data_IF_352732452791
#
_entry.id   IF_352732452791
#
_cell.length_a   1.000
_cell.length_b   1.000
_cell.length_c   1.000
_cell.angle_alpha   90.00
_cell.angle_beta   90.00
_cell.angle_gamma   90.00
#
_symmetry.space_group_name_H-M   'P 1'
#
loop_
_entity.id
_entity.type
_entity.pdbx_description
1 polymer ?
#
# COMPACT_ATOMS: atom_id res chain seq x y z
N UNK A 1 -9.72 35.44 27.01
CA UNK A 1 -9.53 34.70 25.72
C UNK A 1 -8.10 34.42 26.99
N UNK A 2 -7.95 33.06 26.52
CA UNK A 2 -6.32 32.24 27.06
C UNK A 2 -5.81 32.33 25.96
N UNK A 3 -4.97 32.89 25.79
CA UNK A 3 -3.86 32.62 24.57
C UNK A 3 -2.94 31.45 25.06
N UNK A 4 -3.23 30.65 24.51
CA UNK A 4 -2.81 29.40 24.15
C UNK A 4 -1.43 29.58 23.13
N UNK A 5 -0.38 29.73 23.53
CA UNK A 5 0.55 30.14 22.91
C UNK A 5 1.45 28.41 23.17
N UNK A 6 1.41 27.85 21.89
CA UNK A 6 1.38 26.74 21.01
C UNK A 6 2.93 26.60 21.44
N UNK A 7 3.81 25.61 21.95
CA UNK A 7 5.47 25.52 22.55
C UNK A 7 6.07 25.59 21.20
N UNK A 8 5.55 25.25 19.76
CA UNK A 8 6.40 25.27 18.78
C UNK A 8 5.68 25.93 17.50
N UNK A 9 6.38 26.58 16.80
CA UNK A 9 5.86 27.22 15.41
C UNK A 9 6.13 26.10 14.22
N UNK A 10 5.01 25.51 14.18
CA UNK A 10 5.18 24.71 12.73
C UNK A 10 6.23 24.94 11.74
N UNK A 11 7.12 24.32 12.00
CA UNK A 11 8.67 24.27 11.05
C UNK A 11 8.46 24.83 9.55
N UNK A 12 7.10 24.49 8.62
CA UNK A 12 6.58 25.02 7.62
C UNK A 12 6.03 25.90 7.20
N UNK A 13 5.02 26.46 8.51
CA UNK A 13 4.25 27.72 8.33
C UNK A 13 5.22 28.92 8.48
N UNK A 14 5.35 29.55 7.29
CA UNK A 14 5.91 31.28 6.92
C UNK A 14 4.17 31.37 7.56
N UNK A 15 3.87 32.08 8.70
CA UNK A 15 2.21 32.60 8.74
C UNK A 15 2.57 33.87 7.92
N UNK A 16 1.21 32.78 6.82
CA UNK A 16 0.74 34.66 6.55
C UNK A 16 -0.17 35.33 7.43
N UNK A 17 0.05 36.46 8.09
CA UNK A 17 -0.59 36.98 9.27
C UNK A 17 -2.33 36.34 9.60
N UNK A 18 -3.23 36.82 8.50
CA UNK A 18 -4.11 35.84 8.50
C UNK A 18 -4.25 34.79 9.42
N UNK A 19 -3.70 33.62 8.67
CA UNK A 19 -4.24 31.86 9.19
C UNK A 19 -3.47 31.95 10.43
N UNK A 20 -2.55 32.90 11.02
CA UNK A 20 -1.91 32.87 12.38
C UNK A 20 -2.44 33.46 13.49
N UNK A 21 -3.75 34.45 13.37
CA UNK A 21 -4.82 34.57 14.31
C UNK A 21 -5.98 33.56 14.40
N UNK A 22 -5.92 32.71 13.25
CA UNK A 22 -7.13 31.58 13.51
C UNK A 22 -6.50 30.61 13.76
N UNK A 23 -5.25 30.16 13.56
CA UNK A 23 -4.95 29.36 14.14
C UNK A 23 -4.47 28.95 15.52
N UNK A 24 -4.54 29.98 16.24
CA UNK A 24 -4.72 30.42 17.59
C UNK A 24 -6.02 30.32 18.37
N UNK A 25 -7.02 29.45 17.34
CA UNK A 25 -8.38 29.30 17.63
C UNK A 25 -8.49 28.14 18.67
N UNK A 26 -8.93 27.95 19.73
CA UNK A 26 -9.38 27.01 20.39
C UNK A 26 -9.93 25.65 19.48
N UNK A 27 -10.42 26.27 18.37
CA UNK A 27 -11.39 25.31 17.67
C UNK A 27 -10.40 24.75 16.64
N UNK A 28 -9.22 25.39 15.95
CA UNK A 28 -8.36 24.53 15.41
C UNK A 28 -7.64 23.83 16.18
N UNK A 29 -7.15 23.98 17.47
CA UNK A 29 -6.77 23.55 18.51
C UNK A 29 -6.89 21.87 18.59
N UNK A 30 -8.17 21.86 19.04
CA UNK A 30 -9.32 21.18 18.72
C UNK A 30 -9.39 19.94 17.41
N UNK A 31 -9.68 20.54 16.63
CA UNK A 31 -9.88 20.29 15.54
C UNK A 31 -8.44 19.12 15.39
N UNK A 32 -7.35 19.87 15.26
CA UNK A 32 -5.79 18.89 15.28
C UNK A 32 -6.10 17.56 16.00
N UNK A 33 -6.49 18.15 17.19
CA UNK A 33 -6.11 16.77 18.74
C UNK A 33 -6.93 16.21 18.10
N UNK A 34 -8.51 16.02 17.46
CA UNK A 34 -9.11 15.08 16.88
C UNK A 34 -8.55 14.79 15.91
N UNK A 35 -8.32 14.90 14.86
CA UNK A 35 -7.60 14.83 13.95
C UNK A 35 -6.19 13.18 14.19
N UNK A 36 -5.55 13.78 15.12
CA UNK A 36 -5.15 12.99 15.26
C UNK A 36 -5.42 11.90 16.03
N UNK A 37 -5.86 11.94 17.25
CA UNK A 37 -6.84 11.27 18.21
C UNK A 37 -7.89 10.02 17.54
N UNK A 38 -8.09 10.51 16.02
CA UNK A 38 -9.10 9.79 14.99
C UNK A 38 -7.56 9.21 14.59
N UNK A 39 -6.76 9.33 14.32
CA UNK A 39 -5.60 8.70 13.31
C UNK A 39 -5.12 8.01 13.55
N UNK A 40 -4.90 7.93 15.04
CA UNK A 40 -4.32 6.92 15.97
C UNK A 40 -5.20 5.97 16.32
N UNK A 41 -6.07 6.02 16.50
CA UNK A 41 -7.17 5.26 16.93
C UNK A 41 -7.96 4.13 15.66
N UNK A 42 -8.28 4.40 14.82
CA UNK A 42 -7.79 3.75 13.13
C UNK A 42 -7.08 3.25 13.11
N UNK A 43 -5.47 3.64 13.40
CA UNK A 43 -4.45 2.53 13.11
C UNK A 43 -4.37 1.67 14.48
N UNK A 44 -4.60 1.71 15.66
CA UNK A 44 -4.90 1.13 16.72
C UNK A 44 -5.36 0.05 16.17
N UNK A 45 -6.75 0.03 15.87
CA UNK A 45 -7.91 -1.09 14.99
C UNK A 45 -7.16 -1.87 14.42
N UNK A 46 -6.77 -1.21 13.27
CA UNK A 46 -5.42 -1.99 12.10
C UNK A 46 -4.67 -2.91 12.53
N UNK A 47 -3.66 -2.37 13.63
CA UNK A 47 -2.67 -3.18 14.41
C UNK A 47 -3.30 -4.23 15.11
N UNK A 48 -4.63 -3.83 15.88
CA UNK A 48 -5.58 -5.29 16.00
C UNK A 48 -5.79 -6.18 15.17
N UNK A 49 -6.19 -5.63 14.30
CA UNK A 49 -6.83 -6.71 13.12
C UNK A 49 -5.46 -7.76 12.63
N UNK A 50 -4.45 -7.06 12.13
CA UNK A 50 -3.09 -7.53 11.65
C UNK A 50 -2.14 -8.11 12.77
N UNK A 51 -2.65 -7.79 14.53
CA UNK A 51 -2.09 -9.22 15.01
C UNK A 51 -2.68 -10.37 15.06
N UNK A 52 -4.32 -10.35 14.89
CA UNK A 52 -5.31 -11.18 15.27
C UNK A 52 -5.11 -12.20 13.62
N UNK A 53 -4.77 -11.58 12.41
CA UNK A 53 -4.64 -12.09 11.54
C UNK A 53 -2.70 -12.91 11.72
N UNK A 54 -1.93 -12.21 11.88
CA UNK A 54 -0.43 -12.64 12.23
C UNK A 54 -0.79 -14.54 13.33
N UNK A 55 -1.74 -14.65 14.16
CA UNK A 55 -2.07 -15.87 14.81
C UNK A 55 -3.06 -16.57 14.13
N UNK A 56 -3.37 -16.14 12.74
CA UNK A 56 -4.24 -17.55 12.12
C UNK A 56 -2.45 -18.17 10.94
N UNK A 57 -1.41 -17.11 10.91
CA UNK A 57 -0.47 -17.48 10.04
C UNK A 57 0.27 -18.28 11.14
N UNK A 58 0.19 -18.73 12.31
CA UNK A 58 0.63 -19.41 13.34
C UNK A 58 0.23 -21.09 13.35
N UNK A 59 -0.78 -20.88 12.96
CA UNK A 59 -1.50 -22.74 12.97
C UNK A 59 -0.51 -23.30 11.96
N UNK A 60 0.41 -24.16 12.63
CA UNK A 60 0.82 -25.55 11.94
C UNK A 60 0.16 -26.12 11.38
N UNK A 61 -0.85 -26.75 11.92
CA UNK A 61 -1.59 -27.76 11.72
C UNK A 61 -2.30 -27.38 10.02
N UNK A 62 -2.31 -28.18 9.21
CA UNK A 62 -3.23 -28.63 8.04
C UNK A 62 -4.91 -28.92 8.43
N UNK A 63 -5.59 -27.45 7.71
CA UNK A 63 -7.07 -28.16 8.27
C UNK A 63 -7.28 -30.27 8.34
N UNK A 64 -7.77 -30.12 9.45
CA UNK A 64 -8.66 -31.80 9.02
C UNK A 64 -9.12 -32.05 8.30
N UNK A 65 -10.25 -31.19 8.15
CA UNK A 65 -11.26 -31.42 7.32
C UNK A 65 -10.84 -31.22 5.97
N UNK A 66 -10.15 -30.53 5.57
CA UNK A 66 -9.80 -30.52 4.02
C UNK A 66 -8.64 -31.82 3.83
N UNK A 67 -8.13 -32.60 5.00
CA UNK A 67 -6.87 -33.57 4.36
C UNK A 67 -7.52 -34.45 4.35
N UNK A 68 -8.85 -34.85 5.29
CA UNK A 68 -9.67 -35.81 4.64
C UNK A 68 -10.16 -36.12 3.39
N UNK A 69 -11.12 -34.78 3.02
CA UNK A 69 -10.99 -34.60 1.79
C UNK A 69 -10.31 -34.71 0.84
N UNK A 70 -9.40 -34.73 0.85
CA UNK A 70 -7.49 -34.69 -0.15
C UNK A 70 -7.53 -36.16 -0.41
N UNK A 71 -7.10 -36.71 0.95
CA UNK A 71 -7.37 -38.10 1.22
C UNK A 71 -8.23 -39.26 0.06
N UNK A 72 -9.67 -38.63 -0.14
CA UNK A 72 -10.73 -39.22 -0.59
C UNK A 72 -9.80 -39.40 -1.80
N UNK A 73 -9.75 -37.95 -2.51
CA UNK A 73 -9.51 -37.46 -3.86
C UNK A 73 -8.45 -38.48 -4.11
N UNK A 74 -7.30 -38.61 -3.46
CA UNK A 74 -6.14 -39.41 -3.66
C UNK A 74 -6.06 -40.27 -4.10
N UNK A 75 -7.41 -41.19 -3.15
CA UNK A 75 -7.75 -42.62 -3.35
C UNK A 75 -8.80 -42.85 -4.50
N UNK A 76 -9.28 -41.93 -4.69
CA UNK A 76 -9.76 -42.18 -6.44
C UNK A 76 -8.91 -41.78 -7.83
N UNK A 77 -8.19 -40.96 -7.67
CA UNK A 77 -7.56 -40.91 -8.73
C UNK A 77 -6.37 -41.93 -8.82
N UNK A 78 -5.91 -42.70 -7.62
CA UNK A 78 -5.50 -43.89 -7.83
C UNK A 78 -6.32 -45.09 -8.29
N UNK A 79 -7.41 -45.22 -8.06
CA UNK A 79 -8.77 -46.07 -8.32
C UNK A 79 -8.25 -45.90 -10.21
N UNK A 80 -8.67 -44.96 -10.45
CA UNK A 80 -8.50 -44.48 -11.92
C UNK A 80 -7.37 -44.19 -12.31
N UNK A 81 -5.99 -44.85 -11.71
CA UNK A 81 -4.66 -44.88 -12.58
C UNK A 81 -4.27 -43.94 -13.15
N UNK A 82 -4.44 -42.55 -12.55
CA UNK A 82 -4.11 -41.46 -13.18
C UNK A 82 -2.64 -40.77 -12.06
N UNK A 83 -2.04 -41.90 -11.05
CA UNK A 83 -0.98 -41.40 -9.86
C UNK A 83 -0.28 -43.03 -9.57
N UNK A 84 0.85 -42.75 -10.06
CA UNK A 84 2.04 -43.92 -9.79
C UNK A 84 1.58 -44.00 -8.34
N UNK A 85 2.01 -45.33 -7.99
CA UNK A 85 1.91 -46.08 -6.75
C UNK A 85 3.37 -45.30 -6.23
N UNK A 86 3.73 -44.60 -5.01
CA UNK A 86 4.58 -44.81 -4.46
C UNK A 86 5.10 -46.07 -4.04
N UNK A 87 6.24 -46.16 -4.90
CA UNK A 87 7.35 -47.07 -4.63
C UNK A 87 8.30 -46.62 -3.18
N UNK A 88 8.07 -46.90 -2.68
CA UNK A 88 9.38 -47.10 -1.36
C UNK A 88 10.64 -47.73 -1.70
N UNK A 89 11.64 -47.01 -2.18
CA UNK A 89 12.54 -47.21 -2.56
C UNK A 89 13.81 -46.81 -1.48
N UNK A 90 14.00 -47.38 -0.65
CA UNK A 90 15.02 -46.79 0.29
C UNK A 90 16.21 -46.85 -0.12
N UNK A 91 17.27 -46.01 -0.27
CA UNK A 91 18.76 -45.93 -0.18
C UNK A 91 19.31 -46.25 -1.71
N UNK A 92 19.79 -44.65 -2.45
CA UNK A 92 21.86 -44.83 -2.39
C UNK A 92 21.73 -43.17 -2.78
N UNK A 93 22.95 -43.18 -2.01
CA UNK A 93 23.76 -42.28 -2.46
C UNK A 93 24.33 -42.52 -3.61
N UNK A 94 24.68 -41.21 -4.45
CA UNK A 94 26.44 -41.19 -4.43
C UNK A 94 26.51 -40.49 -6.27
N UNK A 95 26.94 -39.59 -6.60
CA UNK A 95 28.43 -38.86 -7.22
C UNK A 95 28.04 -38.55 -8.63
N UNK A 96 28.41 -37.43 -8.66
CA UNK A 96 29.06 -36.91 -10.51
C UNK A 96 28.63 -36.68 -11.38
N UNK A 97 29.09 -34.96 -11.03
CA UNK A 97 29.46 -34.54 -12.59
C UNK A 97 29.35 -34.73 -13.74
N UNK A 98 28.76 -34.13 -14.80
CA UNK A 98 29.36 -33.32 -15.91
C UNK A 98 28.51 -32.65 -16.96
N UNK A 99 28.94 -30.98 -16.50
CA UNK A 99 28.32 -30.03 -17.63
C UNK A 99 28.26 -30.52 -19.11
N UNK A 100 27.65 -30.20 -20.20
CA UNK A 100 27.60 -29.22 -21.13
C UNK A 100 26.47 -29.17 -21.53
N UNK A 101 26.05 -27.68 -22.12
CA UNK A 101 25.24 -26.95 -22.79
C UNK A 101 24.55 -27.57 -23.97
N UNK A 102 23.16 -26.95 -24.00
CA UNK A 102 22.60 -26.99 -24.91
C UNK A 102 20.99 -25.70 -24.47
N UNK A 103 21.15 -24.41 -24.95
CA UNK A 103 20.23 -23.51 -24.70
C UNK A 103 19.05 -23.34 -25.30
N UNK A 104 17.70 -22.83 -24.72
CA UNK A 104 16.61 -22.19 -25.43
C UNK A 104 15.48 -23.43 -24.97
N UNK A 105 14.88 -23.50 -23.93
CA UNK A 105 13.59 -23.18 -23.60
C UNK A 105 13.57 -23.39 -22.17
N UNK A 106 13.65 -21.83 -21.84
CA UNK A 106 12.93 -21.55 -20.50
C UNK A 106 11.68 -21.81 -20.22
N UNK A 107 10.99 -23.23 -19.97
CA UNK A 107 9.79 -23.14 -19.60
C UNK A 107 9.44 -22.38 -18.34
N UNK A 108 8.61 -21.52 -18.04
CA UNK A 108 8.26 -21.07 -17.05
C UNK A 108 7.61 -21.70 -16.29
N UNK A 109 8.71 -22.72 -14.86
CA UNK A 109 7.94 -23.11 -13.87
C UNK A 109 6.80 -21.92 -13.18
N UNK A 110 5.96 -21.75 -13.26
CA UNK A 110 4.65 -21.05 -12.83
C UNK A 110 5.00 -21.74 -10.88
N UNK A 111 5.07 -21.12 -10.00
CA UNK A 111 4.73 -21.95 -8.51
C UNK A 111 4.17 -22.38 -8.59
N UNK A 112 2.50 -22.59 -9.46
CA UNK A 112 1.23 -23.18 -9.54
C UNK A 112 1.03 -24.34 -9.96
N UNK A 113 1.67 -24.57 -10.85
CA UNK A 113 1.60 -26.41 -11.25
C UNK A 113 1.87 -27.39 -10.57
N UNK A 114 0.22 -27.93 -10.02
CA UNK A 114 0.10 -29.45 -9.12
C UNK A 114 0.19 -30.46 -10.23
N UNK A 115 1.40 -31.25 -9.84
CA UNK A 115 1.88 -32.15 -10.67
C UNK A 115 0.85 -33.11 -10.56
N UNK A 116 -0.03 -33.64 -11.62
CA UNK A 116 -1.20 -34.14 -11.36
C UNK A 116 -0.89 -35.93 -11.85
N UNK A 117 0.48 -36.47 -11.57
CA UNK A 117 0.82 -37.37 -11.46
C UNK A 117 1.53 -37.92 -10.03
N UNK A 118 1.43 -37.17 -9.31
CA UNK A 118 1.47 -37.07 -7.97
C UNK A 118 0.28 -36.86 -6.99
N UNK A 119 0.57 -37.42 -5.82
CA UNK A 119 -0.28 -37.56 -4.16
C UNK A 119 -0.63 -35.97 -4.18
N UNK A 120 -2.02 -35.11 -4.41
CA UNK A 120 -2.19 -34.05 -3.76
C UNK A 120 -1.63 -33.69 -2.77
N UNK A 121 -2.43 -34.45 -1.40
CA UNK A 121 -1.61 -34.32 -0.20
C UNK A 121 -0.58 -33.37 0.41
N UNK A 122 0.59 -34.35 -0.50
CA UNK A 122 1.96 -33.80 0.32
C UNK A 122 1.89 -32.10 -0.55
N UNK A 123 1.84 -32.23 -1.86
CA UNK A 123 1.97 -30.98 -2.79
C UNK A 123 1.33 -30.02 -1.92
N UNK A 124 0.01 -30.17 -1.13
CA UNK A 124 -0.89 -29.11 -0.99
C UNK A 124 -0.64 -28.73 0.60
N UNK A 125 -0.19 -29.81 1.37
CA UNK A 125 0.56 -29.68 2.52
C UNK A 125 1.90 -28.40 2.77
N UNK A 126 3.12 -28.69 1.14
CA UNK A 126 3.89 -27.59 1.10
C UNK A 126 3.48 -26.36 0.70
N UNK A 127 2.71 -26.27 -0.09
CA UNK A 127 2.21 -24.98 -0.59
C UNK A 127 1.34 -24.21 0.74
N UNK A 128 0.77 -24.68 1.45
CA UNK A 128 0.17 -24.43 2.61
C UNK A 128 1.31 -23.96 3.53
N UNK A 129 2.64 -24.41 3.84
CA UNK A 129 3.38 -24.23 4.48
C UNK A 129 4.17 -23.02 3.81
N UNK A 130 4.46 -22.76 2.71
CA UNK A 130 4.80 -21.75 1.67
C UNK A 130 4.01 -20.83 1.63
N UNK A 131 2.75 -20.81 1.39
CA UNK A 131 1.64 -19.53 1.71
C UNK A 131 1.80 -18.79 3.03
N UNK A 132 1.66 -20.07 4.10
CA UNK A 132 1.69 -19.26 5.78
C UNK A 132 3.61 -18.63 6.24
N UNK A 133 4.43 -18.98 5.64
CA UNK A 133 5.61 -18.37 5.58
C UNK A 133 5.36 -17.21 4.69
N UNK A 134 5.24 -16.84 3.92
CA UNK A 134 4.58 -15.31 2.82
C UNK A 134 4.06 -14.81 3.25
N UNK A 135 2.70 -15.42 3.86
CA UNK A 135 1.70 -14.50 4.94
C UNK A 135 2.39 -13.91 5.89
N UNK A 136 3.29 -14.52 6.68
CA UNK A 136 3.70 -13.98 7.85
C UNK A 136 4.75 -13.24 7.85
N UNK A 137 5.73 -13.22 6.55
CA UNK A 137 6.75 -12.40 6.54
C UNK A 137 6.18 -10.86 5.79
N UNK A 138 4.80 -10.98 5.12
CA UNK A 138 4.31 -10.17 4.73
C UNK A 138 3.35 -9.60 6.07
N UNK A 139 3.13 -10.08 6.70
CA UNK A 139 2.17 -9.35 7.78
C UNK A 139 3.33 -8.60 8.34
N UNK A 140 4.12 -9.35 9.03
CA UNK A 140 5.43 -8.36 9.78
C UNK A 140 6.33 -7.56 9.37
N UNK A 141 6.18 -7.26 8.23
CA UNK A 141 6.74 -5.79 6.85
C UNK A 141 5.70 -5.04 7.13
N UNK A 142 4.44 -5.72 6.91
CA UNK A 142 3.28 -4.49 6.27
C UNK A 142 2.65 -4.12 8.02
N UNK A 143 2.76 -4.53 9.43
CA UNK A 143 2.81 -3.85 10.65
C UNK A 143 4.05 -2.74 10.82
N UNK A 144 5.29 -3.20 10.27
CA UNK A 144 6.72 -2.02 10.04
C UNK A 144 6.02 -1.06 9.59
N UNK A 145 6.00 -1.06 8.00
CA UNK A 145 5.49 0.02 6.92
C UNK A 145 4.12 0.73 7.66
N UNK A 146 2.91 0.05 8.41
CA UNK A 146 2.16 0.81 8.94
C UNK A 146 2.18 1.77 9.73
N UNK A 147 2.97 1.31 10.76
CA UNK A 147 4.02 1.85 11.43
C UNK A 147 4.94 3.82 11.41
N UNK A 148 5.16 2.87 10.00
CA UNK A 148 6.13 4.14 9.70
C UNK A 148 4.86 5.51 9.17
N UNK A 149 3.83 5.50 8.72
CA UNK A 149 2.81 5.50 7.37
C UNK A 149 2.29 6.17 8.72
N UNK A 150 1.72 5.72 9.50
CA UNK A 150 0.93 6.44 11.13
C UNK A 150 1.76 7.69 11.52
N UNK A 151 3.16 7.49 11.76
CA UNK A 151 4.20 8.21 12.19
C UNK A 151 4.15 9.84 11.33
N UNK A 152 4.61 9.28 10.02
CA UNK A 152 4.54 10.26 9.05
C UNK A 152 3.42 11.09 9.03
N UNK A 153 2.28 10.78 8.88
CA UNK A 153 1.18 10.93 8.71
C UNK A 153 0.84 12.02 9.96
N UNK A 154 1.29 11.37 11.01
CA UNK A 154 1.08 12.76 12.47
C UNK A 154 2.02 13.33 12.69
N UNK A 155 3.18 13.45 11.83
CA UNK A 155 4.73 14.47 12.06
C UNK A 155 4.18 15.25 10.95
N UNK A 156 3.82 14.79 9.38
CA UNK A 156 3.14 16.22 8.50
C UNK A 156 2.29 16.95 9.25
N UNK A 157 1.33 16.48 10.05
CA UNK A 157 -0.04 17.58 10.70
C UNK A 157 0.77 17.90 11.86
N UNK A 158 1.65 17.67 12.59
CA UNK A 158 2.57 18.69 13.92
C UNK A 158 3.11 19.44 13.09
N UNK A 159 4.18 19.36 12.00
CA UNK A 159 4.50 20.14 11.60
C UNK A 159 4.03 21.00 10.55
N UNK A 160 2.90 20.63 9.99
CA UNK A 160 2.09 22.06 9.49
C UNK A 160 2.65 21.69 8.05
N UNK A 161 2.76 20.08 7.34
CA UNK A 161 2.73 19.85 6.09
C UNK A 161 2.04 20.31 4.98
N UNK A 162 0.60 20.20 5.33
CA UNK A 162 0.01 20.39 4.23
C UNK A 162 -0.54 22.00 3.71
N UNK A 163 -0.45 23.02 4.84
CA UNK A 163 -0.55 24.61 4.68
C UNK A 163 1.06 25.20 3.97
N UNK A 164 2.38 24.11 4.20
CA UNK A 164 2.96 24.52 3.63
C UNK A 164 3.04 23.94 1.98
N UNK A 165 2.43 23.12 1.73
CA UNK A 165 2.36 22.16 0.39
C UNK A 165 1.89 23.26 -0.34
N UNK A 166 0.88 23.66 0.44
CA UNK A 166 -0.52 24.82 -0.42
C UNK A 166 0.08 25.98 -0.98
N UNK A 167 0.86 26.84 0.34
CA UNK A 167 1.34 27.86 0.27
C UNK A 167 2.77 27.89 -1.24
N UNK A 168 3.13 27.09 -1.06
CA UNK A 168 4.11 26.33 -2.38
C UNK A 168 3.30 26.23 -3.70
N UNK A 169 2.35 25.67 -3.78
CA UNK A 169 0.99 25.52 -4.69
C UNK A 169 0.56 26.76 -5.32
N UNK A 170 0.34 27.46 -4.56
CA UNK A 170 -0.10 29.11 -4.67
C UNK A 170 1.17 29.98 -5.67
N UNK A 171 2.35 29.87 -4.52
CA UNK A 171 3.06 30.68 -5.55
C UNK A 171 4.04 29.97 -6.70
N UNK A 172 3.47 28.57 -6.71
CA UNK A 172 4.05 27.99 -8.36
C UNK A 172 3.01 28.87 -9.26
N UNK A 173 1.72 28.87 -8.82
CA UNK A 173 0.25 29.30 -9.89
C UNK A 173 0.88 30.57 -9.84
N UNK A 174 1.55 31.69 -8.90
CA UNK A 174 1.36 33.02 -8.98
C UNK A 174 2.55 32.79 -10.19
N UNK A 175 3.81 32.02 -10.46
CA UNK A 175 4.81 32.42 -11.22
C UNK A 175 4.14 31.74 -12.79
N UNK A 176 2.82 31.40 -12.55
CA UNK A 176 2.24 30.93 -13.81
C UNK A 176 1.54 32.02 -14.44
N UNK A 177 1.09 33.44 -13.56
CA UNK A 177 0.08 34.50 -14.06
C UNK A 177 -1.39 34.09 -13.57
N UNK A 178 -1.15 33.31 -12.35
CA UNK A 178 -2.66 32.28 -11.65
C UNK A 178 -2.97 32.96 -10.37
N UNK A 179 -4.17 33.99 -10.25
CA UNK A 179 -4.11 34.07 -9.18
C UNK A 179 -4.91 33.58 -8.51
N UNK A 180 -4.89 33.24 -7.26
CA UNK A 180 -5.54 32.54 -5.96
C UNK A 180 -7.22 33.01 -5.98
N UNK A 181 -7.64 33.57 -6.59
CA UNK A 181 -9.19 33.94 -6.32
C UNK A 181 -9.88 33.32 -7.92
N UNK A 182 -9.16 33.38 -8.56
CA UNK A 182 -9.75 33.12 -10.27
C UNK A 182 -9.33 31.60 -10.76
N UNK A 183 -8.26 31.65 -10.25
CA UNK A 183 -7.22 30.40 -10.77
C UNK A 183 -7.38 29.02 -9.17
N UNK A 184 -8.29 28.87 -8.26
CA UNK A 184 -8.44 28.00 -7.17
C UNK A 184 -8.21 26.60 -7.86
N UNK A 185 -9.07 26.26 -8.58
CA UNK A 185 -9.17 24.66 -9.29
C UNK A 185 -7.89 24.85 -9.61
N UNK A 186 -7.06 24.97 -10.21
CA UNK A 186 -5.84 24.89 -10.76
C UNK A 186 -4.84 25.26 -9.87
N UNK A 187 -4.79 25.54 -9.08
CA UNK A 187 -3.79 25.52 -7.84
C UNK A 187 -4.00 24.09 -7.08
N UNK A 188 -5.49 24.12 -6.32
CA UNK A 188 -5.43 22.33 -5.68
C UNK A 188 -5.08 21.61 -6.76
N UNK A 189 -5.28 21.22 -8.26
CA UNK A 189 -4.68 19.97 -8.63
C UNK A 189 -3.04 20.33 -8.99
N UNK A 190 -2.36 21.72 -8.59
CA UNK A 190 -1.15 21.49 -8.09
C UNK A 190 -1.27 21.19 -6.63
N UNK A 191 -1.76 21.41 -5.81
CA UNK A 191 -1.46 20.99 -4.25
C UNK A 191 -1.45 19.72 -4.25
N UNK A 192 -2.67 18.85 -4.96
CA UNK A 192 -2.67 17.23 -5.05
C UNK A 192 -2.00 16.88 -5.44
N UNK A 193 -1.76 17.23 -6.79
CA UNK A 193 0.03 16.46 -7.35
C UNK A 193 0.94 16.57 -5.97
N UNK A 194 1.27 17.27 -6.30
CA UNK A 194 2.94 17.39 -5.49
C UNK A 194 2.22 16.72 -3.93
N UNK A 195 1.50 16.75 -3.22
CA UNK A 195 0.96 15.60 -2.05
C UNK A 195 1.30 14.34 -2.64
N UNK A 196 0.48 13.65 -4.00
CA UNK A 196 0.73 12.75 -4.95
C UNK A 196 1.89 12.09 -4.90
N UNK A 197 2.67 13.02 -5.15
CA UNK A 197 4.34 13.06 -5.82
C UNK A 197 4.51 12.36 -4.64
N UNK A 198 5.03 13.28 -3.31
CA UNK A 198 5.87 12.98 -2.33
C UNK A 198 5.04 11.59 -1.77
N UNK A 199 3.95 11.78 -1.55
CA UNK A 199 3.67 10.51 -0.74
C UNK A 199 3.74 9.21 -1.63
N UNK A 200 3.91 8.96 -3.05
CA UNK A 200 4.52 8.17 -3.89
C UNK A 200 6.07 7.70 -3.46
N UNK A 201 6.86 9.15 -3.64
CA UNK A 201 8.39 8.49 -2.84
C UNK A 201 8.80 8.69 -1.45
N UNK A 202 7.87 8.98 -0.92
CA UNK A 202 8.01 8.61 1.10
C UNK A 202 7.17 7.17 0.97
N UNK A 203 6.47 6.27 0.00
CA UNK A 203 6.41 4.76 -0.04
C UNK A 203 7.03 4.30 -0.98
N UNK A 204 8.04 4.28 -1.76
CA UNK A 204 8.81 3.75 -2.86
C UNK A 204 9.63 2.68 -2.41
N UNK A 205 10.63 3.25 -0.68
CA UNK A 205 10.65 2.25 -0.17
C UNK A 205 10.34 0.64 0.71
N UNK A 206 9.73 1.07 0.78
CA UNK A 206 8.62 -0.26 2.05
C UNK A 206 8.38 -0.81 0.28
N UNK A 207 7.86 -0.46 -0.88
CA UNK A 207 7.47 -0.95 -1.99
C UNK A 207 8.40 -1.65 -2.49
N UNK A 208 9.76 -1.62 -3.22
CA UNK A 208 10.69 -1.57 -3.28
C UNK A 208 11.10 -3.22 -2.59
N UNK A 209 11.16 -3.30 -0.84
CA UNK A 209 11.31 -3.89 -0.41
C UNK A 209 10.45 -5.21 -0.28
N UNK A 210 9.00 -4.90 0.19
CA UNK A 210 7.76 -5.85 -0.39
C UNK A 210 8.23 -6.68 -1.67
N UNK A 211 8.41 -6.15 -2.75
CA UNK A 211 8.37 -6.51 -3.97
C UNK A 211 9.89 -7.26 -4.03
N UNK A 212 10.80 -6.87 -3.92
CA UNK A 212 12.17 -7.31 -4.09
C UNK A 212 12.80 -8.60 -3.32
N UNK A 213 12.14 -8.13 -1.67
CA UNK A 213 12.81 -8.78 -0.61
C UNK A 213 11.88 -10.12 -0.43
N UNK A 214 10.74 -9.20 -0.34
CA UNK A 214 9.47 -10.33 0.62
C UNK A 214 9.05 -11.42 -0.60
N UNK A 215 8.67 -10.91 -1.46
CA UNK A 215 7.96 -11.70 -2.90
C UNK A 215 8.88 -12.14 -3.76
N UNK A 216 9.85 -11.75 -3.87
CA UNK A 216 10.84 -12.44 -4.78
C UNK A 216 11.46 -13.87 -3.85
N UNK A 217 11.62 -13.46 -2.18
CA UNK A 217 12.15 -14.12 -1.36
C UNK A 217 11.16 -16.02 -1.66
N UNK A 218 10.02 -16.08 -1.55
CA UNK A 218 8.98 -16.76 -1.91
C UNK A 218 8.17 -17.04 -3.32
N UNK A 219 9.44 -16.88 -4.47
CA UNK A 219 9.27 -16.95 -5.80
C UNK A 219 7.73 -16.29 -5.84
N UNK A 220 7.30 -15.11 -6.12
CA UNK A 220 6.28 -14.85 -6.16
C UNK A 220 6.57 -13.08 -7.23
N UNK A 221 7.29 -12.99 -7.14
CA UNK A 221 8.19 -11.74 -8.15
C UNK A 221 9.01 -11.83 -8.79
N UNK A 222 9.00 -11.94 -10.30
CA UNK A 222 9.08 -11.98 -11.42
C UNK A 222 10.38 -10.97 -12.16
N UNK A 223 9.40 -9.69 -11.50
CA UNK A 223 9.56 -8.09 -12.05
C UNK A 223 11.11 -7.74 -12.36
N UNK A 224 11.45 -7.22 -13.01
CA UNK A 224 13.07 -6.59 -13.09
C UNK A 224 12.74 -5.04 -12.41
N UNK A 225 14.19 -4.68 -11.80
CA UNK A 225 13.62 -2.81 -11.19
C UNK A 225 13.21 -2.34 -12.01
N UNK A 226 13.74 -1.89 -13.72
CA UNK A 226 13.40 -0.99 -14.77
C UNK A 226 11.82 -1.69 -14.77
N UNK A 227 10.99 -2.66 -15.26
CA UNK A 227 9.64 -2.50 -15.41
C UNK A 227 8.87 -1.75 -14.07
N UNK A 228 9.40 -2.55 -12.89
CA UNK A 228 8.78 -1.60 -11.05
C UNK A 228 8.56 -0.23 -11.52
N UNK A 229 10.21 0.66 -11.77
CA UNK A 229 9.98 1.95 -12.07
C UNK A 229 8.94 2.24 -13.48
N UNK A 230 8.88 1.88 -14.59
CA UNK A 230 8.47 1.86 -15.29
C UNK A 230 7.06 2.24 -15.34
N UNK A 231 6.46 0.82 -14.70
CA UNK A 231 5.20 0.81 -14.13
C UNK A 231 4.69 1.69 -13.07
N UNK A 232 5.66 2.17 -12.09
CA UNK A 232 5.13 3.22 -11.25
C UNK A 232 4.89 4.74 -12.37
N UNK A 233 5.71 4.65 -12.78
CA UNK A 233 5.55 6.25 -13.90
C UNK A 233 4.12 5.79 -14.53
N UNK A 234 4.14 4.54 -15.23
CA UNK A 234 2.40 4.47 -16.06
C UNK A 234 1.72 4.77 -15.13
N UNK A 235 1.35 4.36 -13.59
CA UNK A 235 0.68 4.54 -12.87
C UNK A 235 0.19 5.87 -12.16
N UNK A 236 1.22 6.53 -12.35
CA UNK A 236 1.23 8.15 -11.61
C UNK A 236 0.72 9.12 -13.15
N UNK A 237 1.12 8.88 -14.33
CA UNK A 237 0.95 9.30 -14.89
C UNK A 237 -0.98 9.16 -15.31
N UNK A 238 -1.17 7.67 -15.25
CA UNK A 238 -2.63 7.40 -15.27
C UNK A 238 -3.45 8.15 -14.45
N UNK A 239 -3.25 8.41 -12.98
CA UNK A 239 -3.20 9.01 -11.98
C UNK A 239 -3.95 10.48 -12.62
N UNK A 240 -2.90 10.67 -12.87
CA UNK A 240 -3.05 12.62 -13.20
C UNK A 240 -3.92 12.40 -14.36
N UNK A 241 -3.86 11.53 -15.37
CA UNK A 241 -4.70 11.99 -16.73
C UNK A 241 -6.03 11.89 -16.56
N UNK A 242 -6.12 10.67 -15.44
CA UNK A 242 -7.92 10.44 -15.27
C UNK A 242 -8.44 11.36 -13.83
N UNK A 243 -7.42 11.34 -12.79
CA UNK A 243 -7.55 12.15 -11.72
C UNK A 243 -8.14 13.62 -11.73
N UNK A 244 -7.05 14.07 -12.38
CA UNK A 244 -6.88 15.54 -12.83
C UNK A 244 -8.56 16.09 -13.33
N UNK A 245 -9.17 15.75 -15.37
CA UNK A 245 -10.22 16.04 -14.96
C UNK A 245 -11.63 15.67 -13.94
N UNK A 246 -11.44 14.93 -13.63
CA UNK A 246 -12.52 14.66 -12.62
C UNK A 246 -12.76 14.79 -11.43
N UNK A 247 -11.34 15.19 -10.77
CA UNK A 247 -11.22 16.74 -9.58
C UNK A 247 -11.82 17.72 -9.96
N UNK A 248 -10.82 18.08 -11.31
CA UNK A 248 -11.36 19.41 -11.66
C UNK A 248 -13.02 19.80 -11.71
N UNK A 249 -13.55 18.77 -12.63
CA UNK A 249 -14.93 18.65 -12.31
C UNK A 249 -15.79 19.10 -10.73
N UNK A 250 -15.33 17.76 -10.29
CA UNK A 250 -15.68 18.24 -8.86
C UNK A 250 -15.62 19.20 -8.47
N UNK A 251 -14.38 19.58 -7.99
CA UNK A 251 -14.16 21.02 -7.54
C UNK A 251 -14.93 22.51 -8.07
N UNK A 252 -15.42 22.32 -9.74
CA UNK A 252 -16.19 23.41 -10.35
C UNK A 252 -17.59 22.93 -9.79
N UNK A 253 -17.89 21.54 -9.51
CA UNK A 253 -19.57 21.75 -8.99
C UNK A 253 -19.69 21.98 -7.63
N UNK A 254 -18.51 21.81 -7.04
CA UNK A 254 -18.26 22.85 -5.32
C UNK A 254 -18.69 23.95 -5.67
N UNK A 255 -17.70 24.92 -6.15
CA UNK A 255 -17.45 26.12 -6.41
C UNK A 255 -19.30 26.80 -7.12
N UNK A 256 -19.52 26.13 -7.97
CA UNK A 256 -20.56 26.63 -8.29
C UNK A 256 -22.23 26.68 -7.37
N UNK A 257 -22.03 25.18 -6.42
CA UNK A 257 -23.04 25.34 -5.70
C UNK A 257 -22.95 26.32 -4.39
N UNK A 258 -21.20 26.77 -4.31
CA UNK A 258 -21.20 27.93 -3.03
C UNK A 258 -21.70 29.07 -3.49
N UNK A 259 -21.80 29.25 -4.92
CA UNK A 259 -22.38 30.57 -5.13
C UNK A 259 -23.78 30.71 -5.32
N UNK A 260 -24.54 30.19 -5.50
CA UNK A 260 -25.86 29.63 -5.42
C UNK A 260 -26.29 29.64 -3.78
N UNK A 261 -25.76 29.11 -3.29
CA UNK A 261 -26.04 29.06 -1.33
C UNK A 261 -26.13 30.56 -1.23
N UNK A 262 -24.59 31.30 -1.44
CA UNK A 262 -24.32 32.40 -0.95
C UNK A 262 -25.34 33.62 -1.58
N UNK A 263 -26.05 33.13 -2.66
CA UNK A 263 -27.00 33.82 -3.12
C UNK A 263 -28.30 33.86 -3.15
N UNK A 264 -28.50 33.12 -2.68
CA UNK A 264 -29.77 32.74 -1.58
C UNK A 264 -29.79 33.47 0.05
N UNK A 265 -28.87 33.14 0.53
CA UNK A 265 -28.75 33.91 1.91
C UNK A 265 -28.71 35.16 1.80
N UNK A 266 -28.16 36.08 0.85
CA UNK A 266 -28.52 37.59 0.74
C UNK A 266 -29.67 38.32 -0.18
N UNK A 267 -30.78 37.73 -0.46
CA UNK A 267 -32.11 37.63 -0.99
C UNK A 267 -33.11 37.71 0.49
#
# INVERSE_FOLDING_TARGET
MVNLDLPWEPLFTQSRGEYAADASSLFAYWALAGTIGFTLAVHAFEAYLDARQRGSYQQTEFPSQLENIIKEIDVERQKEGKIKKPTVSAADQKDSKKAEDNKDSAEEESPNKTDTNKPLLPQLQEKFKSAQAYGMDKINFGMISSMYDVTESVLFLILGFLPFIWEYSVELGQKMGWTEADNEINISLIFLGLTTIIGTITSLPFELYSTFSIEKKHGFNKMTLGLFFTDKIKSLLLTFVIGAPFLALLLHIIKVRRCEYFLLLNK
#
